data_IF_656305325357
#
_entry.id   IF_656305325357
#
_cell.length_a   1.000
_cell.length_b   1.000
_cell.length_c   1.000
_cell.angle_alpha   90.00
_cell.angle_beta   90.00
_cell.angle_gamma   90.00
#
_symmetry.space_group_name_H-M   'P 1'
#
loop_
_entity.id
_entity.type
_entity.pdbx_description
1 polymer ?
#
# COMPACT_ATOMS: atom_id res chain seq x y z
N UNK A 1 11.31 -26.41 11.36
CA UNK A 1 11.79 -25.79 10.10
C UNK A 1 11.43 -24.13 9.59
N UNK A 2 10.39 -23.58 10.99
CA UNK A 2 10.35 -22.15 10.81
C UNK A 2 11.42 -21.21 11.22
N UNK A 3 12.65 -21.65 11.67
CA UNK A 3 13.61 -20.89 11.98
C UNK A 3 14.74 -19.95 11.31
N UNK A 4 14.75 -20.65 10.06
CA UNK A 4 15.65 -20.60 8.96
C UNK A 4 14.66 -19.21 7.91
N UNK A 5 13.65 -18.93 7.89
CA UNK A 5 13.05 -18.31 7.17
C UNK A 5 13.45 -16.61 7.50
N UNK A 6 12.88 -16.64 8.98
CA UNK A 6 12.92 -15.46 9.45
C UNK A 6 14.09 -14.73 9.36
N UNK A 7 15.41 -14.98 9.49
CA UNK A 7 16.67 -14.60 9.37
C UNK A 7 16.93 -14.37 8.13
N UNK A 8 16.05 -14.78 7.20
CA UNK A 8 16.64 -14.27 6.01
C UNK A 8 15.50 -13.36 5.94
N UNK A 9 14.31 -13.23 6.34
CA UNK A 9 14.17 -11.87 5.72
C UNK A 9 13.97 -10.54 6.52
N UNK A 10 14.85 -11.13 7.79
CA UNK A 10 14.91 -10.02 8.52
C UNK A 10 16.45 -9.32 8.06
N UNK A 11 17.54 -10.08 7.25
CA UNK A 11 18.40 -9.90 6.95
C UNK A 11 17.82 -8.84 5.15
N UNK A 12 17.00 -9.48 4.59
CA UNK A 12 16.96 -8.60 3.45
C UNK A 12 16.44 -7.13 3.45
N UNK A 13 15.38 -6.65 4.63
CA UNK A 13 14.89 -5.93 4.90
C UNK A 13 16.07 -4.48 5.40
N UNK A 14 17.60 -5.62 6.44
CA UNK A 14 18.25 -4.69 6.54
C UNK A 14 19.31 -4.19 5.78
N UNK A 15 19.07 -5.14 4.68
CA UNK A 15 20.10 -4.59 3.60
C UNK A 15 19.11 -3.57 2.79
N UNK A 16 18.39 -3.69 2.36
CA UNK A 16 16.98 -2.88 1.93
C UNK A 16 17.19 -1.58 2.49
N UNK A 17 17.16 -1.88 3.84
CA UNK A 17 17.31 -0.23 4.71
C UNK A 17 18.77 0.67 4.20
N UNK A 18 19.98 -0.19 4.60
CA UNK A 18 21.52 0.00 4.05
C UNK A 18 21.80 1.19 2.49
N UNK A 19 20.56 0.32 1.88
CA UNK A 19 21.23 0.85 0.54
C UNK A 19 20.67 1.61 0.09
N UNK A 20 18.54 2.24 0.61
CA UNK A 20 18.30 3.30 0.81
C UNK A 20 19.38 4.27 1.62
N UNK A 21 19.52 4.18 2.94
CA UNK A 21 20.29 5.00 3.50
C UNK A 21 21.23 5.16 2.78
N UNK A 22 22.20 4.19 2.07
CA UNK A 22 23.25 5.20 1.26
C UNK A 22 23.16 5.73 0.08
N UNK A 23 21.70 5.64 -0.26
CA UNK A 23 20.94 6.30 -1.65
C UNK A 23 20.79 7.69 -1.21
N UNK A 24 20.82 8.29 0.24
CA UNK A 24 20.44 9.21 1.02
C UNK A 24 19.17 9.60 1.62
N UNK A 25 18.13 8.44 1.22
CA UNK A 25 16.84 8.37 1.91
C UNK A 25 16.74 8.50 3.54
N UNK A 26 16.02 8.99 4.06
CA UNK A 26 15.36 9.01 5.27
C UNK A 26 14.84 7.79 5.35
N UNK A 27 15.55 6.57 6.38
CA UNK A 27 14.04 5.46 6.37
C UNK A 27 13.83 5.33 7.37
N UNK A 28 12.45 4.80 7.64
CA UNK A 28 11.45 4.51 9.31
C UNK A 28 10.92 3.17 8.37
N UNK A 29 11.16 2.05 9.57
CA UNK A 29 10.94 0.74 9.50
C UNK A 29 9.64 0.24 10.41
N UNK A 30 8.37 -0.37 10.16
CA UNK A 30 7.97 -1.30 10.58
C UNK A 30 7.69 -2.22 10.74
N UNK A 31 7.31 -2.96 12.15
CA UNK A 31 7.39 -4.55 11.76
C UNK A 31 6.28 -5.10 11.71
N UNK A 32 5.21 -4.68 11.36
CA UNK A 32 4.05 -4.99 11.41
C UNK A 32 3.37 -4.09 10.15
N UNK A 33 1.92 -4.47 9.59
CA UNK A 33 1.16 -3.55 8.67
C UNK A 33 0.36 -3.17 9.29
N UNK A 34 -0.17 -3.08 10.44
CA UNK A 34 -1.04 -2.44 11.37
C UNK A 34 -0.21 -1.19 12.20
N UNK A 35 1.23 -1.42 12.53
CA UNK A 35 2.23 -0.90 13.10
C UNK A 35 2.43 0.66 11.65
N UNK A 36 2.73 0.02 10.58
CA UNK A 36 2.79 0.86 9.72
C UNK A 36 1.95 1.79 9.20
N UNK A 37 0.62 1.56 8.97
CA UNK A 37 -0.69 2.07 9.32
C UNK A 37 -1.17 3.06 10.47
N UNK A 38 -0.71 3.01 11.58
CA UNK A 38 -0.65 3.85 12.42
C UNK A 38 0.39 4.93 12.18
N UNK A 39 1.42 4.86 11.73
CA UNK A 39 2.44 5.69 11.56
C UNK A 39 2.19 6.53 10.55
N UNK A 40 2.01 6.03 9.49
CA UNK A 40 1.47 6.83 8.09
C UNK A 40 0.32 7.47 8.58
N UNK A 41 -0.70 7.47 9.20
CA UNK A 41 -2.01 8.18 9.32
C UNK A 41 -1.51 9.44 10.67
N UNK A 42 -0.33 9.03 11.59
CA UNK A 42 -0.33 9.91 12.63
C UNK A 42 0.83 11.15 11.91
N UNK A 43 1.49 10.65 10.69
CA UNK A 43 2.27 11.35 9.85
C UNK A 43 2.54 11.50 8.73
N UNK A 44 1.24 11.74 7.98
CA UNK A 44 0.68 11.66 6.90
C UNK A 44 1.67 12.29 5.67
N UNK A 45 2.49 13.51 6.58
CA UNK A 45 3.35 14.89 5.23
C UNK A 45 4.61 13.76 5.21
N UNK A 46 4.70 12.93 6.52
CA UNK A 46 6.43 12.99 6.32
C UNK A 46 7.06 11.61 5.63
N UNK A 47 6.21 10.81 5.05
CA UNK A 47 6.43 10.12 4.13
C UNK A 47 6.47 10.36 2.51
N UNK A 48 7.03 10.08 1.84
CA UNK A 48 7.03 10.36 0.09
C UNK A 48 6.68 8.60 -0.73
N UNK A 49 7.07 7.90 0.18
CA UNK A 49 6.70 6.02 -0.66
C UNK A 49 6.81 5.48 0.52
N UNK A 50 6.15 4.12 -0.02
CA UNK A 50 5.99 3.13 0.87
C UNK A 50 6.21 1.95 0.51
N UNK A 51 7.60 0.99 1.28
CA UNK A 51 7.97 -0.07 0.15
C UNK A 51 7.05 -1.36 1.60
N UNK A 52 6.53 -2.11 0.71
CA UNK A 52 5.82 -3.17 1.48
C UNK A 52 6.31 -4.73 1.04
N UNK A 53 6.63 -5.38 2.21
CA UNK A 53 6.16 -6.85 1.89
C UNK A 53 5.05 -7.19 1.43
N UNK A 54 5.01 -8.50 0.21
CA UNK A 54 3.90 -9.33 0.07
C UNK A 54 2.98 -10.06 1.34
N UNK A 55 3.99 -10.86 1.41
CA UNK A 55 3.57 -11.82 2.57
C UNK A 55 4.05 -11.20 4.17
N UNK A 56 2.67 -10.87 4.97
CA UNK A 56 3.15 -10.40 6.12
C UNK A 56 1.80 -11.07 7.39
N UNK A 57 2.46 -11.29 8.51
CA UNK A 57 1.95 -12.11 9.48
C UNK A 57 0.59 -11.31 9.98
N UNK A 58 0.05 -10.56 9.93
CA UNK A 58 -1.01 -9.24 10.53
C UNK A 58 -1.80 -9.04 9.39
N UNK A 59 -1.06 -8.95 8.40
CA UNK A 59 -2.06 -8.96 7.15
C UNK A 59 -1.12 -8.61 5.63
N UNK A 60 -2.10 -8.78 4.76
CA UNK A 60 -1.97 -9.30 3.96
C UNK A 60 -1.05 -7.99 2.97
N UNK A 61 0.16 -8.03 2.24
CA UNK A 61 0.77 -6.74 1.31
C UNK A 61 0.22 -5.92 0.47
N UNK A 62 -1.15 -6.76 -0.20
CA UNK A 62 -1.31 -5.92 -0.66
C UNK A 62 -2.98 -5.42 -0.41
N UNK A 63 -3.14 -5.79 0.48
CA UNK A 63 -4.91 -5.11 1.11
C UNK A 63 -3.87 -4.16 2.14
N UNK A 64 -2.81 -3.92 2.82
CA UNK A 64 -2.08 -2.52 2.78
C UNK A 64 -1.78 -1.72 1.89
N UNK A 65 -1.24 -2.10 0.75
CA UNK A 65 -1.44 -1.43 -0.50
C UNK A 65 -2.94 -0.07 -0.80
N UNK A 66 -3.64 -1.30 -0.57
CA UNK A 66 -5.42 -0.58 -1.07
C UNK A 66 -5.31 0.16 0.05
N UNK A 67 -4.85 -0.22 1.06
CA UNK A 67 -5.63 0.97 2.15
C UNK A 67 -4.58 2.09 2.02
N UNK A 68 -3.13 2.35 2.01
CA UNK A 68 -2.45 3.55 1.67
C UNK A 68 -2.73 3.81 0.43
N UNK A 69 -3.39 3.03 -0.91
CA UNK A 69 -3.55 4.15 -1.82
C UNK A 69 -4.85 4.90 -1.59
N UNK A 70 -6.28 4.56 -0.65
CA UNK A 70 -7.28 4.81 -1.00
C UNK A 70 -6.88 6.12 0.04
N UNK A 71 -6.08 5.90 1.23
CA UNK A 71 -6.16 6.63 2.44
C UNK A 71 -5.33 7.97 2.43
N UNK A 72 -4.20 7.54 1.56
CA UNK A 72 -2.85 8.55 2.00
C UNK A 72 -2.41 8.78 0.16
N UNK A 73 -2.73 7.82 -0.92
CA UNK A 73 -2.40 8.62 -1.94
C UNK A 73 -1.02 8.39 -2.25
N UNK A 74 -0.46 7.53 -1.39
CA UNK A 74 1.22 7.13 -0.87
C UNK A 74 1.62 6.48 -2.55
N UNK A 75 2.84 6.72 -3.12
CA UNK A 75 3.06 5.41 -3.90
C UNK A 75 3.73 4.12 -3.36
N UNK A 76 3.14 3.28 -3.89
CA UNK A 76 3.13 1.67 -2.88
C UNK A 76 4.10 0.98 -3.69
N UNK A 77 5.54 0.31 -3.38
CA UNK A 77 6.19 -1.04 -4.06
C UNK A 77 6.50 -1.56 -3.33
N UNK A 78 5.94 -2.95 -3.95
CA UNK A 78 5.58 -4.36 -3.82
C UNK A 78 7.49 -4.72 -3.49
N UNK A 79 7.42 -5.95 -2.19
CA UNK A 79 8.66 -5.93 -2.08
C UNK A 79 8.82 -7.61 -1.46
N UNK A 80 9.02 -8.43 -2.53
CA UNK A 80 9.05 -9.96 -2.50
C UNK A 80 10.30 -10.58 -2.93
N UNK A 81 10.48 -12.03 -2.40
CA UNK A 81 10.97 -13.09 -2.69
C UNK A 81 10.56 -13.88 -4.22
N UNK A 82 9.53 -13.53 -4.71
CA UNK A 82 8.62 -14.43 -4.95
C UNK A 82 8.55 -13.69 -6.97
N UNK A 83 9.06 -13.90 -7.66
CA UNK A 83 9.19 -13.19 -8.89
C UNK A 83 8.36 -13.96 -9.73
N UNK A 84 7.41 -14.56 -9.41
CA UNK A 84 6.20 -14.91 -10.41
C UNK A 84 5.39 -13.98 -11.26
N UNK A 85 5.39 -14.03 -12.75
CA UNK A 85 4.95 -12.60 -13.37
C UNK A 85 3.44 -12.40 -13.05
N UNK A 86 2.99 -13.63 -12.41
CA UNK A 86 1.23 -13.30 -11.99
C UNK A 86 1.50 -12.60 -10.58
N UNK A 87 2.43 -12.35 -9.43
CA UNK A 87 2.49 -12.00 -8.59
C UNK A 87 2.83 -10.26 -8.82
N UNK A 88 3.36 -10.54 -9.49
CA UNK A 88 4.03 -9.07 -10.37
C UNK A 88 2.63 -8.23 -10.88
N UNK A 89 2.21 -9.13 -11.53
CA UNK A 89 1.20 -8.32 -12.04
C UNK A 89 -0.01 -8.29 -11.40
N UNK A 90 -0.27 -8.99 -10.21
CA UNK A 90 -1.31 -8.70 -9.06
C UNK A 90 -0.51 -7.77 -8.11
N UNK A 91 0.05 -7.28 -8.30
CA UNK A 91 0.74 -5.47 -7.70
C UNK A 91 0.37 -4.92 -7.82
N UNK A 92 0.60 -4.92 -9.83
CA UNK A 92 0.23 -3.37 -9.99
C UNK A 92 -1.59 -3.51 -10.47
N UNK A 93 -2.41 -4.50 -10.95
CA UNK A 93 -3.56 -4.57 -10.23
C UNK A 93 -4.15 -3.94 -9.37
N UNK A 94 -3.49 -4.19 -7.84
CA UNK A 94 -4.07 -3.68 -6.73
C UNK A 94 -2.86 -2.17 -6.52
N UNK A 95 -2.52 -1.70 -7.55
CA UNK A 95 -2.17 -0.05 -7.36
C UNK A 95 -0.66 0.25 -7.18
N UNK A 96 0.17 -1.21 -6.78
CA UNK A 96 1.68 -0.72 -6.85
C UNK A 96 2.33 0.08 -7.50
N UNK A 97 3.34 0.99 -7.64
CA UNK A 97 3.95 1.55 -8.34
C UNK A 97 5.21 1.22 -9.14
N UNK A 98 5.45 0.01 -8.45
CA UNK A 98 7.11 -0.65 -8.73
C UNK A 98 6.49 -2.44 -7.95
N UNK A 99 7.29 -3.39 -8.48
CA UNK A 99 7.43 -4.83 -7.66
C UNK A 99 8.94 -4.81 -7.60
N UNK A 100 9.80 -4.93 -6.21
CA UNK A 100 11.19 -5.17 -6.28
C UNK A 100 11.18 -6.68 -6.19
N UNK A 101 12.04 -7.57 -7.08
CA UNK A 101 12.02 -8.82 -6.44
C UNK A 101 13.54 -8.80 -5.44
N UNK A 102 13.43 -9.90 -4.78
CA UNK A 102 14.77 -10.06 -3.57
C UNK A 102 15.80 -10.86 -4.18
N UNK A 103 17.11 -10.88 -3.98
CA UNK A 103 17.69 -9.55 -3.68
C UNK A 103 18.16 -8.31 -4.41
N UNK A 104 17.50 -7.15 -3.79
CA UNK A 104 17.19 -5.76 -4.49
C UNK A 104 18.51 -5.28 -4.79
N UNK A 105 18.82 -4.66 -5.46
CA UNK A 105 19.81 -4.33 -6.51
C UNK A 105 20.28 -2.60 -6.26
N UNK A 106 21.80 -2.25 -5.39
CA UNK A 106 21.50 -0.64 -5.66
C UNK A 106 20.92 0.43 -6.70
N UNK A 107 20.96 -0.31 -8.06
CA UNK A 107 20.66 0.24 -9.26
C UNK A 107 19.18 0.61 -9.07
N UNK A 108 18.45 -0.29 -8.57
CA UNK A 108 16.80 -0.76 -8.39
C UNK A 108 16.59 0.71 -7.43
N UNK A 109 17.30 0.32 -6.44
CA UNK A 109 17.24 1.90 -5.42
C UNK A 109 17.28 3.25 -5.66
N UNK A 110 17.87 3.62 -6.31
CA UNK A 110 18.95 4.15 -7.19
C UNK A 110 17.44 5.56 -7.85
N UNK A 111 16.73 4.54 -8.59
CA UNK A 111 15.82 4.75 -9.07
C UNK A 111 14.61 5.12 -8.65
N UNK A 112 14.05 4.54 -7.74
CA UNK A 112 12.56 4.98 -6.87
C UNK A 112 11.93 6.62 -6.61
N UNK A 113 13.05 7.15 -6.58
CA UNK A 113 12.48 8.39 -6.27
C UNK A 113 11.67 9.02 -7.48
N UNK A 114 11.49 8.63 -9.02
CA UNK A 114 11.25 8.88 -9.72
C UNK A 114 9.56 8.16 -10.13
N UNK A 115 9.01 7.17 -8.98
CA UNK A 115 8.14 7.51 -8.31
C UNK A 115 7.37 8.29 -7.77
N UNK A 116 8.20 9.10 -6.49
CA UNK A 116 7.86 9.96 -5.78
C UNK A 116 7.00 11.13 -6.82
N UNK A 117 7.92 11.46 -7.90
CA UNK A 117 7.99 12.92 -9.01
C UNK A 117 6.61 12.72 -9.44
N UNK A 118 6.21 11.22 -9.98
CA UNK A 118 5.48 11.23 -10.93
C UNK A 118 3.91 11.66 -10.27
N UNK A 119 4.03 11.58 -8.61
CA UNK A 119 3.18 11.46 -7.91
C UNK A 119 2.84 13.33 -7.44
N UNK A 120 3.80 13.97 -7.08
CA UNK A 120 3.88 14.74 -6.41
C UNK A 120 2.93 16.32 -7.22
N UNK A 121 2.82 15.80 -9.16
CA UNK A 121 2.14 17.04 -9.47
C UNK A 121 0.51 17.05 -9.43
N UNK A 122 0.01 15.61 -9.03
CA UNK A 122 -1.80 15.12 -8.92
C UNK A 122 -1.83 14.65 -7.54
N UNK A 123 -1.27 14.87 -6.36
CA UNK A 123 -1.26 14.39 -5.12
C UNK A 123 -2.39 15.06 -4.79
N UNK A 124 -3.40 14.51 -4.39
CA UNK A 124 -4.56 14.64 -3.20
C UNK A 124 -4.23 14.20 -2.49
N UNK A 125 -3.95 14.65 -0.99
CA UNK A 125 -4.50 13.98 0.13
C UNK A 125 -5.62 13.32 0.67
N UNK A 126 -5.66 12.23 0.69
CA UNK A 126 -7.18 11.68 1.45
C UNK A 126 -7.19 11.27 3.05
N UNK A 127 -7.42 13.14 3.43
CA UNK A 127 -7.33 12.49 4.89
C UNK A 127 -8.61 11.73 5.45
N UNK A 128 -8.63 11.25 6.69
CA UNK A 128 -9.86 10.10 7.39
C UNK A 128 -10.89 10.96 6.58
N UNK A 129 -11.23 12.85 7.59
CA UNK A 129 -11.89 13.19 7.46
C UNK A 129 -12.55 13.18 5.57
N UNK A 130 -11.62 13.52 4.90
CA UNK A 130 -12.11 13.71 3.38
C UNK A 130 -12.45 12.12 3.04
N UNK A 131 -12.10 11.10 3.49
CA UNK A 131 -12.48 9.83 2.81
C UNK A 131 -13.40 9.42 3.86
N UNK A 132 -14.27 10.38 4.53
CA UNK A 132 -15.14 9.62 5.22
C UNK A 132 -16.52 10.34 4.73
N UNK A 133 -16.30 11.35 4.47
CA UNK A 133 -16.86 12.53 3.39
C UNK A 133 -17.70 12.14 2.19
N UNK A 134 -16.35 11.10 1.86
CA UNK A 134 -16.43 10.62 0.11
C UNK A 134 -16.73 9.29 0.57
N UNK A 135 -16.98 8.39 1.38
CA UNK A 135 -17.70 7.11 1.78
C UNK A 135 -19.18 7.68 1.74
N UNK A 136 -19.34 8.49 2.80
CA UNK A 136 -20.58 8.60 3.32
C UNK A 136 -21.81 8.87 1.62
N UNK A 137 -20.71 9.91 0.94
CA UNK A 137 -21.23 10.14 -0.46
C UNK A 137 -21.84 9.25 -1.12
N UNK A 138 -20.72 8.28 -1.64
CA UNK A 138 -20.93 6.51 -2.09
C UNK A 138 -22.28 6.15 -1.70
N UNK A 139 -22.08 6.08 -0.54
CA UNK A 139 -23.28 5.41 -0.12
C UNK A 139 -24.71 6.13 -0.28
N UNK A 140 -24.91 7.34 -0.04
CA UNK A 140 -25.93 7.69 -0.18
C UNK A 140 -26.09 7.80 -1.82
N UNK A 141 -25.26 7.52 -2.85
CA UNK A 141 -25.25 7.10 -4.12
C UNK A 141 -25.65 5.88 -4.95
N UNK A 142 -25.01 5.18 -3.40
CA UNK A 142 -25.37 3.74 -3.87
C UNK A 142 -24.00 3.51 -5.02
N UNK A 143 -22.92 2.77 -4.58
CA UNK A 143 -21.82 2.34 -4.89
C UNK A 143 -21.68 2.32 -7.02
N UNK A 144 -22.83 1.57 -7.33
CA UNK A 144 -22.29 1.32 -8.99
C UNK A 144 -22.89 2.87 -9.61
N UNK A 145 -24.11 3.23 -9.17
CA UNK A 145 -24.40 4.70 -9.15
C UNK A 145 -23.64 6.09 -9.10
N UNK A 146 -22.62 5.75 -8.45
CA UNK A 146 -22.32 7.32 -7.82
C UNK A 146 -20.41 7.82 -8.78
N UNK A 147 -21.06 8.50 -9.57
CA UNK A 147 -20.71 9.50 -10.57
C UNK A 147 -19.58 10.20 -9.90
N UNK A 148 -18.39 10.79 -10.23
CA UNK A 148 -17.40 11.33 -9.90
C UNK A 148 -18.24 13.51 -9.26
N UNK A 149 -18.83 13.74 -10.41
CA UNK A 149 -19.75 14.80 -10.21
C UNK A 149 -20.70 14.71 -9.12
N UNK A 150 -21.44 14.09 -8.93
CA UNK A 150 -22.12 13.74 -7.77
C UNK A 150 -21.79 13.68 -6.20
N UNK A 151 -20.76 12.98 -6.20
CA UNK A 151 -19.65 12.56 -5.68
C UNK A 151 -19.69 14.24 -4.99
N UNK A 152 -19.05 14.71 -5.98
CA UNK A 152 -17.99 16.22 -5.06
C UNK A 152 -19.08 17.02 -4.90
N UNK A 153 -20.71 17.20 -6.07
CA UNK A 153 -21.44 17.52 -5.29
C UNK A 153 -21.82 17.67 -3.79
N UNK A 154 -21.68 16.33 -3.50
CA UNK A 154 -22.33 16.03 -2.36
C UNK A 154 -21.18 16.22 -0.78
N UNK A 155 -20.12 16.17 -1.49
CA UNK A 155 -18.69 16.23 -0.56
C UNK A 155 -18.16 17.81 -0.47
N UNK A 156 -19.22 18.46 -1.23
CA UNK A 156 -18.86 19.95 -1.09
C UNK A 156 -17.76 20.53 -0.10
N UNK A 157 -16.36 19.81 -0.49
CA UNK A 157 -15.19 20.39 -0.11
C UNK A 157 -14.65 21.01 -1.16
N UNK A 158 -13.95 22.48 -0.88
CA UNK A 158 -13.41 23.41 -1.92
C UNK A 158 -11.73 22.54 -2.13
N UNK A 159 -11.25 22.94 -3.52
CA UNK A 159 -10.00 22.62 -4.00
C UNK A 159 -9.91 21.19 -3.99
N UNK A 160 -11.01 20.41 -4.45
CA UNK A 160 -11.25 18.57 -4.81
C UNK A 160 -11.62 18.98 -6.20
N UNK A 161 -10.91 18.48 -7.38
CA UNK A 161 -11.20 18.18 -8.71
C UNK A 161 -11.99 17.12 -8.77
N UNK A 162 -13.11 17.01 -10.15
CA UNK A 162 -13.64 15.94 -11.10
C UNK A 162 -12.79 14.85 -10.94
N UNK A 163 -11.46 15.23 -11.65
CA UNK A 163 -10.44 13.69 -11.78
C UNK A 163 -10.04 13.20 -10.89
N UNK A 164 -9.48 13.97 -9.35
CA UNK A 164 -9.11 13.50 -8.19
C UNK A 164 -10.24 12.33 -7.50
N UNK A 165 -11.68 12.93 -7.67
CA UNK A 165 -12.60 11.87 -7.08
C UNK A 165 -13.17 10.95 -8.31
N UNK A 166 -13.00 11.03 -9.84
CA UNK A 166 -12.65 9.94 -10.58
C UNK A 166 -12.12 8.65 -10.50
N UNK A 167 -10.36 9.12 -9.87
CA UNK A 167 -9.46 8.31 -9.48
C UNK A 167 -9.49 7.88 -7.91
N UNK A 168 -10.38 8.30 -7.61
CA UNK A 168 -10.45 7.74 -6.11
C UNK A 168 -11.82 6.66 -6.18
N UNK A 169 -12.92 6.77 -6.70
CA UNK A 169 -13.74 5.99 -6.84
C UNK A 169 -13.90 4.83 -7.60
N UNK A 170 -12.64 5.04 -8.41
CA UNK A 170 -12.13 3.82 -9.03
C UNK A 170 -11.70 3.03 -8.41
N UNK A 171 -10.30 3.05 -7.39
CA UNK A 171 -9.92 2.44 -6.61
C UNK A 171 -10.60 1.98 -5.23
N UNK A 172 -11.89 2.36 -5.18
CA UNK A 172 -12.50 2.08 -4.21
C UNK A 172 -13.90 0.80 -4.95
N UNK A 173 -14.06 0.70 -5.79
CA UNK A 173 -14.78 0.19 -6.28
C UNK A 173 -13.97 -1.50 -6.39
N UNK A 174 -12.63 -1.08 -7.12
CA UNK A 174 -12.08 -2.15 -7.14
C UNK A 174 -11.75 -2.68 -5.32
N UNK A 175 -11.31 -2.14 -4.91
CA UNK A 175 -11.46 -2.56 -3.29
C UNK A 175 -12.41 -3.23 -2.85
N UNK A 176 -13.55 -2.80 -3.00
CA UNK A 176 -15.22 -3.41 -2.64
C UNK A 176 -15.26 -4.81 -3.58
N UNK A 177 -14.78 -4.62 -4.65
CA UNK A 177 -15.23 -5.74 -5.22
C UNK A 177 -14.46 -6.94 -5.32
N UNK A 178 -13.03 -7.00 -4.66
CA UNK A 178 -12.06 -7.88 -3.71
C UNK A 178 -12.23 -7.99 -2.32
N UNK A 179 -12.79 -7.60 -1.63
CA UNK A 179 -13.78 -7.86 -0.33
C UNK A 179 -14.58 -9.05 -0.50
N UNK A 180 -15.89 -8.54 -1.56
CA UNK A 180 -16.33 -9.26 -1.58
C UNK A 180 -16.21 -10.70 -2.32
N UNK A 181 -15.46 -10.80 -2.89
CA UNK A 181 -14.62 -12.00 -3.68
C UNK A 181 -13.84 -12.91 -2.75
N UNK A 182 -13.39 -11.93 -1.74
CA UNK A 182 -12.41 -12.48 -0.03
C UNK A 182 -13.92 -13.21 0.70
N UNK A 183 -15.04 -12.48 0.76
CA UNK A 183 -16.08 -13.31 1.77
C UNK A 183 -16.37 -14.07 1.04
N UNK A 184 -16.77 -14.27 -0.56
CA UNK A 184 -17.50 -15.68 -0.70
C UNK A 184 -16.33 -17.14 -0.80
N UNK A 185 -15.30 -16.82 -1.12
CA UNK A 185 -13.99 -17.62 -0.64
C UNK A 185 -13.99 -18.49 0.48
N UNK A 186 -14.36 -17.26 1.69
CA UNK A 186 -14.51 -17.50 2.78
C UNK A 186 -15.00 -18.07 3.65
N UNK A 187 -16.39 -18.25 2.74
CA UNK A 187 -17.85 -19.06 3.25
C UNK A 187 -17.88 -20.47 2.46
N UNK A 188 -16.87 -20.20 1.22
CA UNK A 188 -16.84 -21.92 0.46
C UNK A 188 -16.02 -22.46 1.52
N UNK A 189 -14.81 -21.53 2.37
CA UNK A 189 -13.95 -22.65 2.92
C UNK A 189 -14.26 -22.81 4.32
N UNK A 190 -15.06 -22.29 4.75
CA UNK A 190 -15.82 -22.89 6.35
C UNK A 190 -16.74 -23.54 5.87
N UNK A 191 -17.30 -23.86 4.62
CA UNK A 191 -18.12 -25.09 4.49
C UNK A 191 -17.22 -25.99 4.23
N UNK A 192 -16.10 -26.09 3.55
CA UNK A 192 -15.40 -27.22 3.68
C UNK A 192 -14.41 -27.75 5.18
N UNK A 193 -14.24 -26.67 5.76
CA UNK A 193 -13.65 -27.29 6.92
C UNK A 193 -14.62 -27.69 8.08
N UNK A 194 -15.95 -27.61 8.00
CA UNK A 194 -17.13 -28.21 8.91
C UNK A 194 -17.52 -29.78 8.54
N UNK A 195 -16.55 -30.05 7.54
CA UNK A 195 -16.19 -31.42 6.62
C UNK A 195 -15.09 -32.46 7.04
N UNK A 196 -13.81 -31.76 7.76
CA UNK A 196 -12.61 -31.93 7.94
C UNK A 196 -12.69 -31.75 9.80
N UNK A 197 -13.00 -32.67 10.41
CA UNK A 197 -12.36 -32.79 11.66
C UNK A 197 -10.64 -33.43 11.39
N UNK A 198 -9.89 -32.25 11.47
CA UNK A 198 -8.21 -32.36 12.23
C UNK A 198 -7.60 -31.25 11.58
N UNK A 199 -6.75 -30.62 12.54
CA UNK A 199 -5.77 -30.22 12.73
C UNK A 199 -5.57 -28.84 13.58
N UNK A 200 -4.99 -28.94 14.81
CA UNK A 200 -4.54 -27.71 15.46
C UNK A 200 -2.76 -27.00 14.29
N UNK A 201 -3.25 -26.36 14.13
CA UNK A 201 -2.41 -24.96 13.78
C UNK A 201 -2.41 -23.69 14.36
N UNK A 202 -1.40 -23.95 15.46
CA UNK A 202 -1.03 -22.67 16.15
C UNK A 202 -0.26 -21.45 15.49
N UNK A 203 -0.87 -20.78 14.83
CA UNK A 203 -0.44 -19.44 14.00
C UNK A 203 0.79 -18.62 15.05
N UNK A 204 1.59 -19.15 14.73
CA UNK A 204 3.27 -18.48 15.49
C UNK A 204 2.99 -16.94 14.94
N UNK A 205 3.00 -15.63 14.95
CA UNK A 205 2.56 -14.41 14.77
C UNK A 205 4.33 -13.93 14.82
N UNK A 206 4.71 -14.31 13.39
CA UNK A 206 6.11 -13.80 13.05
C UNK A 206 5.98 -12.37 12.40
N UNK A 207 6.72 -11.12 13.00
CA UNK A 207 6.58 -9.52 12.54
C UNK A 207 7.23 -9.47 11.40
N UNK A 208 6.82 -8.56 9.93
CA UNK A 208 7.45 -8.64 8.95
C UNK A 208 7.29 -6.99 8.87
N UNK A 209 8.30 -6.46 8.38
CA UNK A 209 9.02 -4.84 8.48
C UNK A 209 8.06 -4.02 7.28
N UNK A 210 7.32 -3.00 7.22
CA UNK A 210 7.20 -2.36 6.05
C UNK A 210 8.01 -1.23 6.62
N UNK A 211 8.87 -0.52 5.27
CA UNK A 211 9.66 0.71 4.87
C UNK A 211 9.08 1.65 4.26
N UNK A 212 9.36 2.83 5.20
CA UNK A 212 9.35 4.11 4.33
C UNK A 212 10.42 4.99 4.69
N UNK A 213 10.08 5.71 3.50
CA UNK A 213 11.14 7.16 3.70
C UNK A 213 10.62 8.63 2.88
N UNK A 214 11.49 9.18 3.00
CA UNK A 214 11.34 11.17 3.11
C UNK A 214 12.65 10.96 2.53
N UNK A 215 12.51 12.21 1.40
CA UNK A 215 13.68 13.11 0.59
C UNK A 215 14.56 13.76 1.74
N UNK A 216 15.99 13.55 1.82
CA UNK A 216 16.35 14.80 2.27
C UNK A 216 16.24 16.03 1.67
N UNK A 217 16.15 17.20 2.31
CA UNK A 217 15.76 18.39 1.61
C UNK A 217 16.97 18.36 0.99
N UNK A 218 18.01 18.02 0.59
CA UNK A 218 18.56 19.24 -0.60
C UNK A 218 17.93 18.46 -1.87
N UNK A 219 17.34 17.65 -1.95
CA UNK A 219 16.77 17.39 -3.22
C UNK A 219 15.66 18.06 -4.09
N UNK A 220 15.71 19.57 -3.45
CA UNK A 220 14.81 20.70 -3.65
C UNK A 220 15.37 21.24 -4.51
N UNK A 221 17.02 21.07 -4.56
CA UNK A 221 17.17 22.68 -5.13
C UNK A 221 17.78 22.18 -6.42
N UNK A 222 17.81 20.42 -6.98
CA UNK A 222 18.16 19.98 -8.37
C UNK A 222 17.02 20.24 -9.23
N UNK A 223 15.88 20.63 -9.06
CA UNK A 223 14.60 20.56 -9.63
C UNK A 223 13.93 22.14 -10.24
N UNK A 224 14.89 23.27 -9.70
CA UNK A 224 14.47 24.46 -10.24
C UNK A 224 14.75 24.55 -11.76
N UNK A 225 16.02 24.10 -12.49
CA UNK A 225 16.14 24.07 -13.56
C UNK A 225 16.01 23.20 -14.96
N UNK A 226 14.56 22.43 -14.62
CA UNK A 226 14.52 21.50 -15.60
C UNK A 226 13.13 21.78 -15.68
#
# INVERSE_FOLDING_TARGET
MGRYNNFFYEFDVKILERLLQRCQYHVTTAHSALTALNLLRENKSNFDLVISNVHMPDMDGFKLLELVGLEMDLPVIMFSANDDPKMVMKGIEHGACDYLVKPVRLKEVQIIWQHVIRKKKTRTVWSADLHGKFVAAVNQLGVDKAVPKKILELMNVENLTREKVASHIQKYRLYLKRISCAEDKQDHMAAAIASSSDASYQLNCQSFPVTFFSHPPYFSHIFHDL
#
